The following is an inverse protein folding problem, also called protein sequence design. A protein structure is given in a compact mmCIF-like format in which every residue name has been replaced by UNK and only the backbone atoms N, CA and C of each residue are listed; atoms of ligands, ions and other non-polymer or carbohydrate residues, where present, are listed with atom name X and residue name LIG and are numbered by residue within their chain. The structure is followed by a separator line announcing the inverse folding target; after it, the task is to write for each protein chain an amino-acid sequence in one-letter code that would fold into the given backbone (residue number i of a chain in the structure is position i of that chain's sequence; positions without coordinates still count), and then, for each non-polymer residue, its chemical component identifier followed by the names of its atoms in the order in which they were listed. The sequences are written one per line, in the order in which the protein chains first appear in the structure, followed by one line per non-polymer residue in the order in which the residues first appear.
data_IF_364768303289
#
_entry.id   IF_364768303289
#
_cell.length_a   1.000
_cell.length_b   1.000
_cell.length_c   1.000
_cell.angle_alpha   90.00
_cell.angle_beta   90.00
_cell.angle_gamma   90.00
#
_symmetry.space_group_name_H-M   'P 1'
#
loop_
_entity.id
_entity.type
_entity.pdbx_description
1 polymer ?
#
# COMPACT_ATOMS: atom_id res chain seq x y z
N UNK A 1 2.53 12.67 -76.34
CA UNK A 1 3.58 11.72 -76.33
C UNK A 1 4.03 11.48 -74.75
N UNK A 2 3.44 10.03 -74.46
CA UNK A 2 3.64 8.95 -74.91
C UNK A 2 4.92 8.76 -73.44
N UNK A 3 5.49 8.19 -73.08
CA UNK A 3 5.95 6.98 -72.25
C UNK A 3 7.62 6.95 -71.86
N UNK A 4 8.08 6.10 -70.29
CA UNK A 4 7.44 5.49 -69.58
C UNK A 4 9.17 5.40 -69.42
N UNK A 5 8.89 4.74 -67.82
CA UNK A 5 9.92 3.60 -67.08
C UNK A 5 9.93 3.89 -65.97
N UNK A 6 9.87 3.79 -64.43
CA UNK A 6 10.50 2.33 -63.68
C UNK A 6 11.21 2.90 -62.85
N UNK A 7 11.23 2.54 -61.13
CA UNK A 7 10.89 1.65 -60.55
C UNK A 7 11.03 2.39 -59.62
N UNK A 8 9.92 1.59 -58.33
CA UNK A 8 10.38 0.46 -57.62
C UNK A 8 9.75 0.66 -56.09
N UNK A 9 8.99 -0.58 -55.51
CA UNK A 9 8.33 -0.29 -54.48
C UNK A 9 8.78 -0.88 -53.10
N UNK A 10 8.41 0.11 -52.15
CA UNK A 10 8.27 -1.00 -50.73
C UNK A 10 6.99 0.09 -49.69
N UNK A 11 6.28 -0.54 -49.11
CA UNK A 11 4.99 -0.25 -48.47
C UNK A 11 5.75 -0.85 -46.78
N UNK A 12 5.51 -0.43 -45.94
CA UNK A 12 6.30 -0.22 -44.74
C UNK A 12 4.98 0.08 -43.61
N UNK A 13 4.08 -0.19 -43.23
CA UNK A 13 3.65 -0.17 -41.76
C UNK A 13 3.81 0.71 -41.27
N UNK A 14 2.18 0.95 -40.45
CA UNK A 14 1.91 1.52 -39.54
C UNK A 14 2.52 1.01 -38.13
N UNK A 15 3.20 2.24 -37.74
CA UNK A 15 2.87 2.03 -36.14
C UNK A 15 2.12 2.60 -35.49
N UNK A 16 1.25 1.78 -34.67
CA UNK A 16 0.28 1.64 -33.57
C UNK A 16 1.13 2.47 -32.46
N UNK A 17 1.38 3.55 -31.65
CA UNK A 17 1.64 3.93 -30.62
C UNK A 17 0.80 2.44 -29.28
N UNK A 18 0.77 1.75 -29.10
CA UNK A 18 0.13 1.27 -28.09
C UNK A 18 0.88 1.83 -26.72
N UNK A 19 -0.20 2.15 -25.80
CA UNK A 19 0.37 3.12 -24.23
C UNK A 19 0.26 1.92 -23.59
N UNK A 20 1.28 1.03 -22.92
CA UNK A 20 1.37 -0.23 -22.05
C UNK A 20 0.22 0.18 -21.01
N UNK A 21 -0.47 -0.57 -21.03
CA UNK A 21 -1.44 -1.49 -19.85
C UNK A 21 -0.79 -2.10 -19.07
N UNK A 22 -0.03 -1.75 -18.19
CA UNK A 22 0.57 -2.46 -17.38
C UNK A 22 0.35 -1.99 -16.00
N UNK A 23 -0.19 -1.37 -15.29
CA UNK A 23 -0.49 -0.79 -14.10
C UNK A 23 -1.45 -2.02 -13.46
N UNK A 24 -2.54 -3.20 -13.78
CA UNK A 24 -3.03 -3.90 -13.14
C UNK A 24 -2.39 -4.79 -12.92
N UNK A 25 -1.74 -5.58 -13.36
CA UNK A 25 -0.71 -6.79 -12.67
C UNK A 25 -0.02 -6.51 -11.94
N UNK A 26 1.00 -5.53 -11.72
CA UNK A 26 1.66 -5.09 -10.91
C UNK A 26 1.15 -4.92 -9.25
N UNK A 27 0.17 -4.27 -9.70
CA UNK A 27 -1.01 -3.97 -8.26
C UNK A 27 -1.25 -4.95 -7.52
N UNK A 28 -1.77 -6.29 -8.44
CA UNK A 28 -2.38 -7.13 -7.64
C UNK A 28 -0.96 -7.85 -6.91
N UNK A 29 0.06 -8.31 -7.89
CA UNK A 29 1.41 -8.68 -6.87
C UNK A 29 1.90 -8.24 -6.28
N UNK A 30 1.92 -6.69 -6.15
CA UNK A 30 2.00 -6.10 -5.13
C UNK A 30 1.50 -6.37 -3.63
N UNK A 31 0.27 -6.41 -3.64
CA UNK A 31 -1.05 -6.55 -2.94
C UNK A 31 -0.53 -7.91 -2.18
N UNK A 32 -0.36 -8.68 -3.18
CA UNK A 32 -0.23 -10.37 -2.92
C UNK A 32 1.33 -10.34 -1.95
N UNK A 33 2.46 -9.18 -1.73
CA UNK A 33 3.51 -9.31 -1.43
C UNK A 33 3.42 -8.82 0.13
N UNK A 34 1.91 -8.24 0.37
CA UNK A 34 1.23 -7.59 1.44
C UNK A 34 0.70 -8.49 2.33
N UNK A 35 -0.11 -9.32 1.55
CA UNK A 35 -0.97 -10.31 1.82
C UNK A 35 -0.83 -11.16 2.91
N UNK A 36 1.13 -11.67 3.03
CA UNK A 36 1.39 -12.69 3.69
C UNK A 36 1.99 -11.63 5.08
N UNK A 37 1.40 -12.47 6.12
CA UNK A 37 2.08 -12.29 7.56
C UNK A 37 2.45 -10.69 7.66
N UNK A 38 1.29 -10.11 8.22
CA UNK A 38 1.12 -8.66 8.40
C UNK A 38 2.15 -7.92 9.48
N UNK A 39 2.73 -9.29 10.78
CA UNK A 39 2.92 -8.89 11.49
C UNK A 39 4.99 -8.88 11.31
N UNK A 40 4.83 -9.83 10.31
CA UNK A 40 6.19 -9.65 9.68
C UNK A 40 6.57 -8.37 8.62
N UNK A 41 5.83 -7.89 8.01
CA UNK A 41 5.82 -6.72 7.20
C UNK A 41 6.20 -5.60 8.13
N UNK A 42 5.54 -5.61 9.63
CA UNK A 42 5.66 -4.51 10.39
C UNK A 42 6.68 -4.87 10.89
N UNK A 43 7.32 -5.55 11.36
CA UNK A 43 8.34 -6.24 12.11
C UNK A 43 9.77 -5.51 11.02
N UNK A 44 10.00 -5.48 9.91
CA UNK A 44 10.72 -5.60 8.72
C UNK A 44 10.96 -4.43 8.51
N UNK A 45 9.82 -3.76 8.44
CA UNK A 45 9.58 -2.45 8.08
C UNK A 45 10.08 -1.46 9.33
N UNK A 46 9.93 -1.48 10.42
CA UNK A 46 10.55 -1.24 11.59
C UNK A 46 11.67 -1.47 11.83
N UNK A 47 12.67 -2.50 11.22
CA UNK A 47 13.88 -2.82 11.22
C UNK A 47 14.78 -1.70 10.19
N UNK A 48 13.97 -1.60 9.08
CA UNK A 48 14.51 -0.97 7.99
C UNK A 48 14.35 0.43 7.97
N UNK A 49 13.69 1.23 8.81
CA UNK A 49 13.63 2.39 9.77
C UNK A 49 14.85 2.68 10.42
N UNK A 50 14.94 1.84 11.67
CA UNK A 50 15.72 1.60 12.80
C UNK A 50 17.23 1.53 11.91
N UNK A 51 17.59 0.70 10.84
CA UNK A 51 18.92 0.46 10.35
C UNK A 51 19.20 2.10 9.57
N UNK A 52 18.19 2.27 8.57
CA UNK A 52 18.74 3.92 7.95
C UNK A 52 18.43 4.83 8.86
N UNK A 53 17.90 5.07 10.25
CA UNK A 53 17.76 6.19 10.72
C UNK A 53 19.36 6.23 11.46
N UNK A 54 20.19 4.86 11.63
CA UNK A 54 21.39 4.98 12.27
C UNK A 54 22.57 5.56 11.36
N UNK A 55 22.18 5.45 10.61
CA UNK A 55 23.12 5.95 9.52
C UNK A 55 22.85 7.29 8.96
N UNK A 56 24.39 8.29 8.31
CA UNK A 56 24.38 9.33 7.64
C UNK A 56 23.17 9.44 6.74
N UNK A 57 22.13 10.31 6.90
CA UNK A 57 21.16 10.73 5.82
C UNK A 57 21.53 10.18 4.39
N UNK A 58 21.63 9.34 3.77
CA UNK A 58 21.86 9.19 2.56
C UNK A 58 21.08 7.76 1.80
N UNK A 59 21.28 7.70 0.08
CA UNK A 59 20.87 6.53 -0.15
C UNK A 59 21.84 5.10 0.07
N UNK A 60 21.09 4.25 0.90
CA UNK A 60 21.01 2.82 1.20
C UNK A 60 21.26 1.92 0.25
N UNK A 61 22.04 0.58 0.03
CA UNK A 61 22.19 0.04 -1.20
C UNK A 61 21.37 -0.93 -0.14
N UNK A 62 20.34 -1.33 -1.33
CA UNK A 62 18.89 -2.30 -1.35
C UNK A 62 19.75 -3.79 -0.25
N UNK A 63 20.22 -4.99 -1.05
CA UNK A 63 21.08 -5.77 -1.05
C UNK A 63 21.95 -5.88 -0.07
N UNK A 64 22.80 -4.51 1.06
CA UNK A 64 23.21 -4.56 1.87
C UNK A 64 22.71 -4.42 3.17
N UNK A 65 21.15 -3.94 2.81
CA UNK A 65 20.45 -3.76 4.36
C UNK A 65 19.68 -5.11 4.59
N UNK A 66 19.45 -5.60 3.24
CA UNK A 66 18.96 -6.92 3.28
C UNK A 66 19.95 -8.07 4.19
N UNK A 67 20.77 -8.11 3.55
CA UNK A 67 22.41 -8.60 4.77
C UNK A 67 22.20 -8.52 5.78
N UNK A 68 22.37 -7.07 6.16
CA UNK A 68 22.34 -6.51 7.80
C UNK A 68 20.71 -7.09 8.54
N UNK A 69 19.58 -7.35 7.73
CA UNK A 69 18.50 -7.59 8.38
C UNK A 69 19.19 -9.46 8.79
N UNK A 70 18.85 -9.94 8.23
CA UNK A 70 19.53 -11.52 8.27
C UNK A 70 20.35 -11.94 9.29
N UNK A 71 21.86 -10.80 8.71
CA UNK A 71 22.57 -10.97 10.28
C UNK A 71 22.86 -10.88 11.59
N UNK A 72 21.82 -9.49 11.26
CA UNK A 72 21.68 -8.91 12.90
C UNK A 72 20.42 -9.37 13.85
N UNK A 73 19.32 -9.77 13.13
CA UNK A 73 18.36 -10.54 13.65
C UNK A 73 18.05 -12.08 13.96
N UNK A 74 18.63 -12.25 12.64
CA UNK A 74 18.31 -14.06 12.93
C UNK A 74 17.16 -14.34 12.72
N UNK A 75 16.39 -13.43 12.06
CA UNK A 75 14.65 -14.14 12.03
C UNK A 75 15.11 -15.29 11.13
N UNK A 76 16.35 -15.19 9.74
CA UNK A 76 15.74 -15.89 8.81
C UNK A 76 17.55 -16.30 8.17
N UNK A 77 17.54 -17.28 7.92
CA UNK A 77 18.79 -18.66 8.02
C UNK A 77 19.23 -18.22 6.67
N UNK A 78 18.86 -17.58 5.91
CA UNK A 78 19.25 -16.80 4.12
C UNK A 78 18.76 -15.97 3.46
N UNK A 79 18.94 -15.40 2.75
CA UNK A 79 18.69 -14.58 1.89
C UNK A 79 17.15 -15.06 0.81
N UNK A 80 16.86 -16.53 0.66
CA UNK A 80 15.54 -17.02 -0.29
C UNK A 80 14.74 -16.59 0.86
N UNK A 81 14.75 -17.56 2.09
CA UNK A 81 13.81 -17.50 3.36
C UNK A 81 13.27 -16.25 3.51
N UNK A 82 13.95 -15.59 3.68
CA UNK A 82 13.61 -13.65 3.70
C UNK A 82 13.41 -12.92 2.45
N UNK A 83 13.19 -13.49 1.39
CA UNK A 83 12.66 -13.11 0.12
C UNK A 83 11.26 -13.54 0.38
N UNK A 84 11.18 -14.95 0.96
CA UNK A 84 9.86 -15.56 1.02
C UNK A 84 9.25 -14.68 1.51
N UNK A 85 9.33 -14.44 2.97
CA UNK A 85 8.84 -13.82 3.95
C UNK A 85 8.18 -12.31 3.34
N UNK A 86 8.90 -11.65 2.83
CA UNK A 86 8.65 -10.67 2.20
C UNK A 86 7.69 -10.62 0.85
N UNK A 87 7.11 -11.97 0.29
CA UNK A 87 6.79 -12.31 -0.93
C UNK A 87 7.32 -12.64 -2.37
N UNK A 88 8.84 -11.73 -2.31
CA UNK A 88 8.98 -11.97 -3.42
C UNK A 88 10.60 -11.01 -2.91
N UNK A 89 11.30 -10.04 -4.33
CA UNK A 89 12.37 -9.42 -4.04
C UNK A 89 12.32 -8.17 -2.64
N UNK A 90 13.39 -8.37 -2.13
CA UNK A 90 13.74 -7.06 -0.82
C UNK A 90 13.51 -5.52 -1.58
N UNK A 91 13.96 -5.76 -3.14
CA UNK A 91 13.57 -4.75 -3.94
C UNK A 91 12.35 -4.29 -4.13
N UNK A 92 11.88 -5.13 -4.43
CA UNK A 92 9.80 -5.21 -4.51
C UNK A 92 9.51 -4.72 -4.02
N UNK A 93 9.77 -5.38 -2.38
CA UNK A 93 9.05 -4.88 -1.49
C UNK A 93 9.80 -3.50 -0.85
N UNK A 94 10.47 -2.77 -0.92
CA UNK A 94 11.32 -1.71 -0.36
C UNK A 94 9.86 -0.67 -1.42
N UNK A 95 10.48 -0.79 -2.73
CA UNK A 95 9.57 -0.54 -3.42
C UNK A 95 7.93 -0.35 -3.42
N UNK A 96 7.25 -1.04 -2.28
CA UNK A 96 6.22 -1.10 -2.07
C UNK A 96 5.54 -0.18 -0.79
N UNK A 97 6.33 -0.04 -0.56
CA UNK A 97 6.39 1.10 0.97
C UNK A 97 6.31 2.96 0.38
N UNK A 98 5.22 3.32 0.85
CA UNK A 98 5.34 4.44 0.56
C UNK A 98 5.76 5.85 0.85
N UNK A 99 6.17 5.43 1.54
CA UNK A 99 7.76 6.55 2.58
C UNK A 99 9.24 6.33 1.87
N UNK A 100 9.00 5.45 1.01
CA UNK A 100 10.57 5.02 0.58
C UNK A 100 10.24 5.05 -0.87
N UNK A 101 11.61 5.71 -1.63
CA UNK A 101 12.13 5.83 -2.80
C UNK A 101 13.03 5.33 -2.73
N UNK A 102 13.36 4.20 -3.88
CA UNK A 102 14.30 3.51 -4.67
C UNK A 102 14.29 3.69 -5.82
N UNK A 103 16.01 3.55 -6.25
CA UNK A 103 16.18 3.82 -7.44
C UNK A 103 17.46 2.79 -7.71
N UNK A 104 17.78 3.05 -9.03
CA UNK A 104 19.50 2.12 -9.07
C UNK A 104 20.03 3.62 -9.29
N UNK A 105 21.14 3.35 -8.72
CA UNK A 105 22.51 4.13 -8.55
C UNK A 105 23.36 4.00 -9.51
N UNK A 106 24.84 4.46 -9.60
CA UNK A 106 25.68 5.07 -10.71
C UNK A 106 26.05 3.54 -11.38
N UNK A 107 25.89 2.46 -10.46
CA UNK A 107 26.52 0.88 -10.53
C UNK A 107 25.89 0.22 -11.16
N UNK A 108 24.13 0.64 -11.60
CA UNK A 108 22.86 -0.49 -11.83
C UNK A 108 22.39 -1.21 -10.57
N UNK A 109 23.08 -0.70 -8.94
CA UNK A 109 22.99 -1.29 -8.15
C UNK A 109 21.70 -0.71 -7.50
N UNK A 110 20.66 -1.44 -6.94
CA UNK A 110 19.20 -1.03 -6.54
C UNK A 110 19.37 -0.38 -5.17
N UNK A 111 19.42 1.40 -4.56
CA UNK A 111 19.30 1.84 -3.10
C UNK A 111 17.92 2.25 -3.23
N UNK A 112 17.93 2.50 -1.66
CA UNK A 112 16.71 3.26 -1.54
C UNK A 112 16.78 4.24 -0.04
N UNK A 113 15.93 5.08 -0.43
CA UNK A 113 15.64 6.46 0.54
C UNK A 113 14.64 6.61 1.41
N UNK A 114 14.78 6.83 2.63
CA UNK A 114 13.34 7.12 3.55
C UNK A 114 13.07 8.59 3.26
N UNK A 115 11.75 8.96 3.03
CA UNK A 115 11.07 9.92 2.78
C UNK A 115 10.66 10.72 4.14
N UNK A 116 11.56 11.60 4.94
CA UNK A 116 11.39 12.03 5.97
C UNK A 116 9.67 12.56 6.03
N UNK A 117 9.17 12.49 6.52
CA UNK A 117 7.56 13.53 6.72
C UNK A 117 8.19 14.71 7.12
N UNK A 118 7.68 15.62 6.38
CA UNK A 118 7.04 17.01 5.76
C UNK A 118 7.16 18.19 7.50
N UNK A 119 8.02 18.47 8.00
CA UNK A 119 7.95 19.13 9.48
C UNK A 119 7.11 20.07 9.24
N UNK A 120 6.68 20.86 8.41
CA UNK A 120 5.62 22.11 8.32
C UNK A 120 4.44 21.35 7.19
N UNK A 121 4.05 20.07 7.32
CA UNK A 121 2.94 19.23 6.68
C UNK A 121 1.85 19.76 7.55
N UNK A 122 0.78 20.16 7.03
CA UNK A 122 -0.58 20.68 7.23
C UNK A 122 -1.63 19.71 7.32
N UNK A 123 -2.54 19.74 8.20
CA UNK A 123 -3.16 18.46 8.60
C UNK A 123 -4.23 18.32 7.19
N UNK A 124 -4.40 17.17 6.79
CA UNK A 124 -4.91 16.72 5.48
C UNK A 124 -5.49 15.62 5.19
N UNK A 125 -6.89 16.11 4.30
CA UNK A 125 -7.97 14.85 4.19
C UNK A 125 -7.45 14.41 2.93
N UNK A 126 -7.20 12.49 2.75
CA UNK A 126 -7.06 12.28 1.62
C UNK A 126 -8.92 11.37 1.34
N UNK A 127 -9.11 11.67 0.44
CA UNK A 127 -9.85 10.92 -0.73
C UNK A 127 -9.93 9.70 -1.70
N UNK A 128 -10.15 8.65 -1.46
CA UNK A 128 -10.27 7.82 -2.42
C UNK A 128 -11.46 7.02 -3.01
N UNK A 129 -11.59 7.20 -3.97
CA UNK A 129 -12.78 6.53 -4.85
C UNK A 129 -12.50 5.00 -5.51
N UNK A 130 -12.97 4.32 -4.34
CA UNK A 130 -12.90 2.68 -4.92
C UNK A 130 -13.87 1.64 -5.59
N UNK A 131 -13.44 2.28 -7.29
CA UNK A 131 -14.26 2.18 -8.41
C UNK A 131 -13.96 0.12 -8.57
N UNK A 132 -13.01 -0.47 -8.66
CA UNK A 132 -12.28 -1.96 -8.91
C UNK A 132 -11.81 -2.27 -8.21
N UNK A 133 -11.17 -3.56 -7.80
CA UNK A 133 -11.12 -4.80 -6.52
C UNK A 133 -9.62 -4.41 -6.66
N UNK A 134 -8.91 -3.73 -7.98
CA UNK A 134 -7.57 -3.11 -7.75
C UNK A 134 -7.68 -2.31 -6.98
N UNK A 135 -8.29 -1.64 -6.62
CA UNK A 135 -8.32 -0.32 -5.44
C UNK A 135 -7.81 -0.31 -3.93
N UNK A 136 -8.57 -1.45 -3.93
CA UNK A 136 -8.30 -2.51 -2.49
C UNK A 136 -7.17 -2.64 -2.24
N UNK A 137 -6.09 -3.38 -2.77
CA UNK A 137 -4.49 -3.70 -2.87
C UNK A 137 -4.11 -2.47 -2.65
N UNK A 138 -4.48 -0.99 -2.91
CA UNK A 138 -3.38 0.43 -2.73
C UNK A 138 -2.83 0.20 -1.23
N UNK A 139 -1.26 0.46 -0.84
CA UNK A 139 -1.21 0.39 0.04
C UNK A 139 -1.22 1.60 1.11
N UNK A 140 -1.84 1.82 2.05
CA UNK A 140 -1.94 3.16 2.93
C UNK A 140 -1.28 2.97 4.11
N UNK A 141 -0.10 4.14 4.26
CA UNK A 141 0.71 4.36 5.46
C UNK A 141 -0.39 5.17 5.94
N UNK A 142 -0.86 4.69 7.07
CA UNK A 142 -1.80 5.68 8.06
C UNK A 142 -1.02 6.01 9.16
N UNK A 143 -0.82 7.69 9.20
CA UNK A 143 -0.14 8.06 10.74
C UNK A 143 -0.97 7.66 12.03
N UNK A 144 -0.26 7.61 13.12
CA UNK A 144 -0.37 7.05 14.26
C UNK A 144 -2.23 8.07 14.63
N UNK A 145 -1.95 9.28 14.31
CA UNK A 145 -2.70 10.44 14.29
C UNK A 145 -4.18 10.07 13.43
N UNK A 146 -4.52 9.43 12.24
CA UNK A 146 -4.94 9.74 11.31
C UNK A 146 -6.18 8.44 11.65
N UNK A 147 -7.44 8.64 11.09
CA UNK A 147 -8.83 8.30 11.16
C UNK A 147 -9.20 8.16 9.76
N UNK A 148 -9.78 6.90 9.30
CA UNK A 148 -10.05 6.29 8.38
C UNK A 148 -11.51 6.06 8.06
N UNK A 149 -12.01 6.86 7.61
CA UNK A 149 -13.65 6.79 7.18
C UNK A 149 -14.19 5.86 5.79
N UNK A 150 -15.66 5.63 6.21
CA UNK A 150 -16.60 4.97 4.99
C UNK A 150 -17.71 5.63 5.62
N UNK A 151 -18.19 7.28 4.62
CA UNK A 151 -19.16 8.31 5.04
C UNK A 151 -20.36 7.16 5.19
N UNK A 152 -20.22 6.52 3.36
CA UNK A 152 -21.83 5.65 3.16
C UNK A 152 -21.78 4.87 4.73
N UNK A 153 -21.42 4.39 5.65
CA UNK A 153 -21.48 3.60 6.34
C UNK A 153 -21.56 4.22 7.67
N UNK A 154 -21.38 5.64 7.98
CA UNK A 154 -21.14 6.45 9.08
C UNK A 154 -20.40 5.57 9.97
N UNK A 155 -19.19 4.96 9.65
CA UNK A 155 -17.86 4.36 10.10
C UNK A 155 -16.57 4.62 9.64
N UNK A 156 -15.90 4.59 11.37
CA UNK A 156 -14.77 5.07 11.14
C UNK A 156 -13.47 3.84 11.54
N UNK A 157 -12.51 4.03 11.37
CA UNK A 157 -11.31 3.51 11.89
C UNK A 157 -10.15 4.26 12.97
N UNK A 158 -10.55 4.32 14.18
CA UNK A 158 -9.47 5.36 14.92
C UNK A 158 -8.48 5.79 14.72
N UNK A 159 -7.45 6.74 15.23
CA UNK A 159 -6.63 6.59 15.21
C UNK A 159 -6.16 5.69 16.81
N UNK A 160 -4.81 5.13 16.89
CA UNK A 160 -4.45 3.76 17.58
C UNK A 160 -2.72 4.08 18.11
N UNK A 161 -2.92 5.42 17.66
CA UNK A 161 -1.21 5.94 18.47
C UNK A 161 -0.23 4.83 17.84
N UNK A 162 -0.22 4.24 16.67
CA UNK A 162 0.82 3.82 16.08
C UNK A 162 0.69 3.76 14.39
N UNK A 163 1.75 4.21 13.78
CA UNK A 163 1.86 3.83 12.45
C UNK A 163 0.78 2.71 11.83
N UNK A 164 0.54 2.44 10.88
CA UNK A 164 -0.16 1.26 10.17
C UNK A 164 0.46 1.32 8.44
N UNK A 165 1.16 0.47 8.12
CA UNK A 165 1.46 0.40 6.40
C UNK A 165 0.60 -0.96 6.04
N UNK A 166 -0.68 -0.77 5.46
CA UNK A 166 -1.26 -2.41 4.82
C UNK A 166 -2.14 -1.31 3.53
N UNK A 167 -2.74 -3.09 3.10
CA UNK A 167 -3.59 -2.66 1.97
C UNK A 167 -4.86 -2.13 2.43
N UNK A 168 -5.69 -1.27 1.51
CA UNK A 168 -7.14 -1.12 1.93
C UNK A 168 -8.14 -1.99 2.30
N UNK A 169 -7.75 -2.92 1.62
CA UNK A 169 -8.39 -4.33 1.81
C UNK A 169 -8.09 -4.84 3.65
N UNK A 170 -7.01 -4.89 3.58
CA UNK A 170 -6.63 -5.22 4.77
C UNK A 170 -6.95 -4.38 6.59
N UNK A 171 -7.33 -3.01 6.12
CA UNK A 171 -7.57 -2.20 7.09
C UNK A 171 -9.04 -2.71 6.96
N UNK A 172 -9.90 -2.43 5.79
CA UNK A 172 -11.55 -3.20 6.47
C UNK A 172 -11.49 -4.71 6.96
N UNK A 173 -11.24 -5.49 6.55
CA UNK A 173 -10.99 -7.12 7.07
C UNK A 173 -10.27 -6.99 8.69
N UNK A 174 -9.58 -5.84 8.75
CA UNK A 174 -8.83 -6.06 10.11
C UNK A 174 -10.08 -5.44 11.25
N UNK A 175 -10.60 -4.18 11.05
CA UNK A 175 -11.83 -3.56 11.22
C UNK A 175 -13.20 -4.49 11.25
N UNK A 176 -13.24 -5.02 10.35
CA UNK A 176 -14.20 -6.49 10.64
C UNK A 176 -13.96 -7.67 11.75
N UNK A 177 -12.78 -7.99 11.40
CA UNK A 177 -12.30 -8.38 12.83
C UNK A 177 -12.23 -8.40 14.39
N UNK A 178 -11.63 -6.65 14.30
CA UNK A 178 -11.59 -6.19 15.47
C UNK A 178 -12.95 -5.85 15.90
N UNK A 179 -14.33 -5.73 15.78
CA UNK A 179 -15.86 -5.54 15.86
C UNK A 179 -16.45 -7.03 16.09
N UNK A 180 -16.02 -7.93 15.13
CA UNK A 180 -16.88 -9.18 15.69
C UNK A 180 -15.82 -9.86 16.62
N UNK A 181 -14.91 -9.77 17.28
CA UNK A 181 -13.84 -10.01 18.28
C UNK A 181 -14.91 -9.20 19.68
N UNK A 182 -15.47 -7.98 19.40
CA UNK A 182 -15.94 -7.32 20.69
C UNK A 182 -17.18 -7.88 20.85
N UNK A 183 -17.98 -8.50 19.80
CA UNK A 183 -19.22 -9.88 19.92
C UNK A 183 -18.61 -10.78 21.43
N UNK A 184 -17.78 -11.38 20.63
CA UNK A 184 -17.46 -12.67 21.35
C UNK A 184 -16.63 -12.59 22.41
N UNK A 185 -16.49 -11.54 22.97
CA UNK A 185 -15.39 -11.23 24.32
C UNK A 185 -16.81 -10.30 25.40
N UNK A 186 -17.60 -10.27 24.50
CA UNK A 186 -19.05 -9.71 25.67
C UNK A 186 -19.87 -10.85 25.98
N UNK A 187 -19.66 -12.35 25.74
CA UNK A 187 -21.08 -12.94 25.85
C UNK A 187 -21.92 -12.82 26.71
N UNK A 188 -22.93 -11.94 26.68
CA UNK A 188 -24.24 -11.96 27.75
C UNK A 188 -24.31 -10.45 28.06
N UNK A 189 -23.61 -9.52 28.19
CA UNK A 189 -23.47 -8.12 28.42
C UNK A 189 -23.62 -7.23 27.59
N UNK A 190 -23.56 -7.43 26.43
CA UNK A 190 -23.88 -6.29 25.18
C UNK A 190 -25.52 -6.60 25.16
N UNK A 191 -26.26 -5.23 25.17
CA UNK A 191 -27.93 -5.20 24.51
C UNK A 191 -28.07 -5.40 22.83
N UNK A 192 -29.02 -6.07 23.23
CA UNK A 192 -29.09 -6.92 21.74
C UNK A 192 -29.29 -5.86 20.26
N UNK A 193 -29.41 -4.63 20.52
CA UNK A 193 -29.56 -3.21 19.53
C UNK A 193 -28.13 -3.05 19.18
N UNK A 194 -27.34 -2.97 19.90
CA UNK A 194 -25.85 -3.20 19.82
C UNK A 194 -25.12 -4.13 19.44
N UNK A 195 -25.65 -5.53 19.66
CA UNK A 195 -25.26 -6.88 18.51
C UNK A 195 -25.79 -6.59 17.39
N UNK A 196 -26.97 -6.42 17.35
CA UNK A 196 -27.69 -6.53 15.59
C UNK A 196 -26.54 -4.52 15.09
N UNK A 197 -26.30 -3.95 15.57
CA UNK A 197 -25.69 -3.02 15.04
C UNK A 197 -24.29 -2.98 14.19
N UNK A 198 -23.66 -4.01 15.24
CA UNK A 198 -22.23 -4.42 15.01
C UNK A 198 -22.63 -5.31 13.90
N UNK A 199 -23.24 -6.42 14.00
CA UNK A 199 -23.64 -7.36 13.05
C UNK A 199 -23.56 -6.84 11.72
N UNK A 200 -24.50 -5.80 11.43
CA UNK A 200 -24.76 -5.25 10.47
C UNK A 200 -23.74 -4.23 9.57
N UNK A 201 -23.09 -3.74 10.57
CA UNK A 201 -21.78 -2.81 10.16
C UNK A 201 -20.48 -4.01 9.83
N UNK A 202 -20.83 -5.13 9.99
CA UNK A 202 -19.90 -6.25 9.96
C UNK A 202 -19.96 -6.34 8.57
N UNK A 203 -21.33 -7.19 8.24
CA UNK A 203 -21.86 -7.57 6.99
C UNK A 203 -21.62 -6.61 6.06
N UNK A 204 -21.61 -5.15 6.47
CA UNK A 204 -21.79 -3.80 5.61
C UNK A 204 -19.96 -3.68 5.04
N UNK A 205 -19.33 -3.90 5.66
CA UNK A 205 -18.30 -3.68 5.28
C UNK A 205 -17.30 -5.15 4.56
N UNK A 206 -17.43 -5.86 4.92
CA UNK A 206 -17.65 -7.30 4.43
C UNK A 206 -17.90 -7.06 2.97
N UNK A 207 -18.91 -7.14 2.45
CA UNK A 207 -19.63 -6.91 1.50
C UNK A 207 -19.09 -5.47 0.54
N UNK A 208 -18.06 -4.22 1.23
CA UNK A 208 -17.17 -3.41 0.63
C UNK A 208 -15.77 -4.13 0.00
N UNK A 209 -15.73 -5.25 0.25
CA UNK A 209 -14.46 -6.35 -0.71
C UNK A 209 -14.57 -6.82 -1.84
N UNK A 210 -16.06 -6.66 -2.19
CA UNK A 210 -16.22 -7.45 -3.34
C UNK A 210 -16.48 -6.00 -4.65
N UNK A 211 -16.26 -5.21 -3.60
CA UNK A 211 -16.64 -3.80 -4.96
C UNK A 211 -17.59 -4.03 -5.77
N UNK A 212 -18.84 -4.85 -5.37
CA UNK A 212 -19.78 -4.83 -6.25
C UNK A 212 -20.59 -3.13 -6.92
N UNK A 213 -20.34 -2.45 -5.81
CA UNK A 213 -21.04 -0.88 -5.99
C UNK A 213 -19.65 0.15 -5.60
N UNK A 214 -19.21 0.99 -6.34
CA UNK A 214 -18.14 1.64 -5.44
C UNK A 214 -18.56 2.70 -4.57
N UNK A 215 -17.39 2.68 -3.54
CA UNK A 215 -17.96 3.48 -2.50
C UNK A 215 -16.42 4.60 -2.00
N UNK A 216 -16.41 5.50 -1.41
CA UNK A 216 -15.73 6.30 -0.35
C UNK A 216 -15.13 6.11 1.04
N UNK A 217 -13.56 5.99 0.76
CA UNK A 217 -12.76 5.84 1.67
C UNK A 217 -12.15 7.14 1.88
N UNK A 218 -12.15 7.72 3.26
CA UNK A 218 -11.49 9.26 3.18
C UNK A 218 -10.18 8.65 4.47
N UNK A 219 -9.03 9.35 4.46
CA UNK A 219 -8.53 9.34 5.67
C UNK A 219 -8.34 11.28 6.01
N UNK A 220 -8.46 11.02 7.41
CA UNK A 220 -8.13 12.60 7.78
C UNK A 220 -7.09 12.46 8.90
N UNK A 221 -5.95 13.20 8.34
CA UNK A 221 -4.91 12.93 8.94
C UNK A 221 -4.53 14.67 9.66
N UNK A 222 -4.57 14.50 10.92
CA UNK A 222 -3.79 15.84 11.59
C UNK A 222 -3.09 16.43 11.44
N UNK A 223 -1.69 15.16 11.33
CA UNK A 223 -0.51 15.50 10.76
C UNK A 223 -0.10 15.58 9.57
N UNK A 224 -1.14 15.42 8.62
CA UNK A 224 -0.65 15.17 7.00
C UNK A 224 0.64 14.15 6.42
N UNK A 225 0.87 13.35 7.30
CA UNK A 225 1.93 12.46 6.84
C UNK A 225 1.42 11.17 6.00
N UNK A 226 0.13 10.44 6.13
CA UNK A 226 -0.27 9.69 5.32
C UNK A 226 0.20 9.84 3.90
N UNK A 227 0.05 8.37 3.15
CA UNK A 227 0.39 8.26 2.01
C UNK A 227 -0.39 7.15 1.45
N UNK A 228 -0.79 6.96 0.15
CA UNK A 228 -1.43 6.24 -0.48
C UNK A 228 -0.27 5.67 -1.43
N UNK A 229 0.35 4.33 -1.90
CA UNK A 229 0.21 3.81 -3.19
C UNK A 229 -0.06 2.79 -3.90
N UNK A 230 -0.49 2.48 -5.59
CA UNK A 230 -0.29 4.17 -5.62
C UNK A 230 -1.30 5.37 -5.66
N UNK A 231 -0.72 6.59 -5.83
CA UNK A 231 -1.49 7.29 -5.11
C UNK A 231 -2.22 8.31 -6.39
N UNK A 232 -2.21 7.43 -7.48
CA UNK A 232 -3.18 8.51 -8.65
C UNK A 232 -4.62 8.01 -7.97
N UNK A 233 -5.54 9.31 -8.56
CA UNK A 233 -6.83 9.35 -8.42
C UNK A 233 -7.06 9.76 -6.96
N UNK A 234 -6.14 9.25 -6.21
CA UNK A 234 -6.31 10.09 -4.74
C UNK A 234 -6.27 11.58 -4.60
N UNK A 235 -7.54 12.25 -3.98
CA UNK A 235 -8.23 13.36 -4.14
C UNK A 235 -7.21 14.02 -2.34
N UNK A 236 -6.57 15.05 -2.61
CA UNK A 236 -5.62 15.55 -1.59
C UNK A 236 -5.99 16.93 -1.30
N UNK A 237 -6.61 17.10 -0.04
CA UNK A 237 -7.01 18.68 0.63
C UNK A 237 -6.33 18.84 1.95
N UNK A 238 -4.90 19.65 1.87
CA UNK A 238 -4.73 20.56 3.08
C UNK A 238 -5.71 21.50 3.47
N UNK A 239 -5.72 21.81 4.47
CA UNK A 239 -6.17 22.79 5.79
C UNK A 239 -5.63 23.76 6.60
#
# INVERSE_FOLDING_TARGET
SVVTAMEGVQNTNQASDAVPTSGGESSRDFAHLLSIGHQEIDRITDEVEQIYQSQPTEWLQVEAVGQMIINVQGWYEDYDEFEDAVGGSFETFLRALPHIDVRKGDRGIAEFKLLPPDPDASPTTYTLEVTKREDLWRVLYKSADACVRFPALEFEIGADSKRRIDTVYNHITNAVWNLSSHLRGRQGNVPSDTVASITETVDALTAMLDVEEPFTLVVDDPTGVSLFKPSDGVEIVSL
#
